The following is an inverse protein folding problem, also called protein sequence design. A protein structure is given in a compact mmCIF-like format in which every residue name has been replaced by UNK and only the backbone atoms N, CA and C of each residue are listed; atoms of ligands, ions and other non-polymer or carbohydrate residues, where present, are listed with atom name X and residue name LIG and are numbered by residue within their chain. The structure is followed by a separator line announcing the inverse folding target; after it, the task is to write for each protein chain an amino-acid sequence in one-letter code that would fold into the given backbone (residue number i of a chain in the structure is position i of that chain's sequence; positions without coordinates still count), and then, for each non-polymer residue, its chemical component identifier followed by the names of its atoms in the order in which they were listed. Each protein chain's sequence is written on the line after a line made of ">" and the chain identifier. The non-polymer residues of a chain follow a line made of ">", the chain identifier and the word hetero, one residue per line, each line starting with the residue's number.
data_IF_947709447055
#
_entry.id   IF_947709447055
#
_cell.length_a   1.000
_cell.length_b   1.000
_cell.length_c   1.000
_cell.angle_alpha   90.00
_cell.angle_beta   90.00
_cell.angle_gamma   90.00
#
_symmetry.space_group_name_H-M   'P 1'
#
loop_
_entity.id
_entity.type
_entity.pdbx_description
1 polymer ?
#
# COMPACT_ATOMS: atom_id res chain seq x y z
N UNK A 1 15.50 14.79 -20.49
CA UNK A 1 15.90 13.04 -20.05
C UNK A 1 16.64 13.45 -18.67
N UNK A 2 18.30 14.01 -18.61
CA UNK A 2 18.90 14.03 -17.50
C UNK A 2 18.39 14.10 -15.90
N UNK A 3 17.88 15.35 -15.33
CA UNK A 3 16.63 15.56 -14.61
C UNK A 3 15.72 14.41 -13.97
N UNK A 4 15.10 13.71 -15.01
CA UNK A 4 14.34 12.44 -14.81
C UNK A 4 14.91 11.33 -14.32
N UNK A 5 16.20 10.72 -14.93
CA UNK A 5 17.09 10.20 -14.43
C UNK A 5 17.26 10.35 -12.86
N UNK A 6 17.74 11.19 -12.50
CA UNK A 6 18.22 11.67 -11.34
C UNK A 6 17.39 11.40 -10.01
N UNK A 7 15.79 11.69 -10.67
CA UNK A 7 15.21 11.49 -9.81
C UNK A 7 14.87 9.59 -9.18
N UNK A 8 15.13 9.13 -10.30
CA UNK A 8 15.08 7.67 -10.14
C UNK A 8 16.27 7.19 -9.46
N UNK A 9 17.68 7.61 -9.29
CA UNK A 9 18.55 7.26 -8.26
C UNK A 9 18.73 7.88 -7.55
N UNK A 10 17.41 8.62 -6.67
CA UNK A 10 16.91 8.02 -5.12
C UNK A 10 15.87 7.63 -5.02
N UNK A 11 16.06 6.50 -4.05
CA UNK A 11 15.02 5.04 -3.67
C UNK A 11 14.08 5.95 -3.10
N UNK A 12 14.66 6.69 -1.79
CA UNK A 12 14.06 6.94 -0.71
C UNK A 12 13.23 8.32 -1.38
N UNK A 13 13.44 8.93 -1.97
CA UNK A 13 12.95 9.91 -2.59
C UNK A 13 11.35 9.25 -3.53
N UNK A 14 12.09 8.98 -4.07
CA UNK A 14 10.75 7.65 -5.07
C UNK A 14 9.44 7.07 -4.13
N UNK A 15 9.93 6.41 -3.12
CA UNK A 15 9.10 5.91 -2.10
C UNK A 15 8.30 6.83 -1.50
N UNK A 16 9.09 7.71 -0.92
CA UNK A 16 7.76 9.02 -0.31
C UNK A 16 6.87 9.39 -1.10
N UNK A 17 7.32 9.95 -2.71
CA UNK A 17 6.54 10.15 -3.27
C UNK A 17 5.31 8.61 -3.49
N UNK A 18 5.73 7.65 -3.85
CA UNK A 18 4.36 7.08 -4.41
C UNK A 18 3.99 5.99 -3.31
N UNK A 19 4.11 5.96 -2.07
CA UNK A 19 3.64 5.49 -0.92
C UNK A 19 2.65 5.90 -0.18
N UNK A 20 1.69 6.61 -1.16
CA UNK A 20 0.48 7.24 -0.75
C UNK A 20 -0.33 6.16 -1.93
N UNK A 21 -0.05 6.22 -2.73
CA UNK A 21 -0.56 5.33 -3.80
C UNK A 21 -1.91 3.77 -2.96
N UNK A 22 -1.03 3.01 -2.45
CA UNK A 22 -1.78 1.74 -2.20
C UNK A 22 -2.41 2.26 -0.80
N UNK A 23 -2.15 3.92 -0.32
CA UNK A 23 -3.31 4.14 1.23
C UNK A 23 -3.66 5.22 0.86
N UNK A 24 -3.60 6.06 0.21
CA UNK A 24 -4.59 7.52 -0.16
C UNK A 24 -5.66 6.80 -1.24
N UNK A 25 -4.81 6.64 -2.39
CA UNK A 25 -5.62 5.61 -3.21
C UNK A 25 -6.13 5.00 -3.70
N UNK A 26 -5.83 3.74 -2.72
CA UNK A 26 -6.32 2.55 -2.28
C UNK A 26 -7.97 2.98 -1.85
N UNK A 27 -7.72 3.36 -0.62
CA UNK A 27 -8.96 4.06 0.19
C UNK A 27 -10.04 4.75 -1.02
N UNK A 28 -9.64 5.68 -1.76
CA UNK A 28 -10.51 6.56 -2.99
C UNK A 28 -11.19 5.05 -3.73
N UNK A 29 -10.45 4.33 -4.12
CA UNK A 29 -10.60 3.20 -4.76
C UNK A 29 -11.47 2.30 -4.61
N UNK A 30 -11.31 1.93 -3.44
CA UNK A 30 -12.36 1.50 -2.19
C UNK A 30 -13.72 1.92 -2.30
N UNK A 31 -13.51 3.48 -1.74
CA UNK A 31 -14.94 3.98 -1.93
C UNK A 31 -15.48 4.39 -3.06
N UNK A 32 -14.69 4.04 -4.50
CA UNK A 32 -15.82 4.19 -5.72
C UNK A 32 -16.01 3.00 -6.01
N UNK A 33 -15.60 1.75 -5.82
CA UNK A 33 -16.16 0.69 -5.45
C UNK A 33 -17.67 0.21 -5.26
N UNK A 34 -17.19 0.81 -3.74
CA UNK A 34 -18.81 0.54 -2.94
C UNK A 34 -19.90 1.58 -3.35
N UNK A 35 -19.73 2.70 -3.86
CA UNK A 35 -20.33 3.75 -4.47
C UNK A 35 -20.94 2.73 -5.91
N UNK A 36 -20.00 2.07 -6.90
CA UNK A 36 -20.28 1.43 -7.85
C UNK A 36 -21.38 0.38 -7.24
N UNK A 37 -21.24 -0.42 -6.47
CA UNK A 37 -22.14 -1.55 -5.57
C UNK A 37 -23.60 -1.00 -5.27
N UNK A 38 -23.75 0.02 -4.76
CA UNK A 38 -24.58 0.53 -3.95
C UNK A 38 -25.55 1.18 -4.73
N UNK A 39 -25.02 1.94 -5.65
CA UNK A 39 -25.84 2.45 -6.88
C UNK A 39 -26.20 1.65 -8.03
N UNK A 40 -25.64 0.22 -8.02
CA UNK A 40 -25.80 -0.74 -8.68
C UNK A 40 -25.78 -0.34 -10.07
N UNK A 41 -24.60 0.57 -10.18
CA UNK A 41 -24.03 0.71 -11.59
C UNK A 41 -22.81 -0.02 -12.02
N UNK A 42 -23.19 -1.27 -13.40
CA UNK A 42 -22.19 -1.97 -13.71
C UNK A 42 -20.83 -1.28 -14.05
N UNK A 43 -20.59 -0.41 -14.49
CA UNK A 43 -20.16 0.45 -15.03
C UNK A 43 -19.10 1.04 -13.90
N UNK A 44 -19.86 1.67 -13.20
CA UNK A 44 -18.90 2.40 -12.11
C UNK A 44 -18.07 1.05 -10.88
N UNK A 45 -19.11 -0.08 -10.98
CA UNK A 45 -18.40 -0.83 -9.77
C UNK A 45 -17.12 -1.81 -10.59
N UNK A 46 -17.18 -1.67 -11.92
CA UNK A 46 -15.93 -2.42 -12.77
C UNK A 46 -14.84 -0.95 -12.61
N UNK A 47 -14.88 0.12 -12.74
CA UNK A 47 -13.84 1.10 -12.50
C UNK A 47 -13.38 1.05 -11.43
N UNK A 48 -14.39 1.04 -10.07
CA UNK A 48 -13.76 0.61 -8.75
C UNK A 48 -12.77 -0.11 -9.18
N UNK A 49 -13.32 -1.81 -9.45
CA UNK A 49 -12.39 -2.99 -9.44
C UNK A 49 -11.05 -2.56 -10.06
N UNK A 50 -11.39 -1.65 -11.01
CA UNK A 50 -9.54 -1.81 -11.81
C UNK A 50 -8.82 -0.62 -11.21
N UNK A 51 -9.84 0.22 -9.89
CA UNK A 51 -8.93 1.27 -9.93
C UNK A 51 -8.36 0.31 -8.31
N UNK A 52 -9.10 -0.46 -7.71
CA UNK A 52 -8.65 -0.82 -6.62
C UNK A 52 -7.28 -1.60 -7.36
N UNK A 53 -7.46 -2.67 -8.30
CA UNK A 53 -6.59 -3.40 -8.88
C UNK A 53 -4.84 -2.53 -9.00
N UNK A 54 -5.05 -1.77 -9.92
CA UNK A 54 -4.19 -0.75 -9.89
C UNK A 54 -2.96 0.19 -8.64
N UNK A 55 -4.34 0.43 -7.43
CA UNK A 55 -3.59 1.06 -6.43
C UNK A 55 -3.37 -0.11 -5.96
N UNK A 56 -3.94 -0.79 -5.68
CA UNK A 56 -3.54 -2.23 -4.97
C UNK A 56 -2.15 -2.97 -5.18
N UNK A 57 -1.86 -3.14 -6.56
CA UNK A 57 0.03 -3.12 -7.36
C UNK A 57 0.16 -1.88 -7.19
N UNK A 58 0.38 -1.44 -7.33
CA UNK A 58 1.41 -0.19 -6.26
C UNK A 58 1.95 -0.25 -5.48
N UNK A 59 1.80 -0.96 -4.29
CA UNK A 59 2.69 -1.61 -3.38
C UNK A 59 3.83 -2.77 -3.79
N UNK A 60 3.81 -3.04 -5.00
CA UNK A 60 5.27 -3.33 -5.59
C UNK A 60 6.39 -2.39 -5.79
N UNK A 61 6.20 -1.33 -6.95
CA UNK A 61 7.33 -0.16 -6.71
C UNK A 61 7.65 0.57 -5.31
N UNK A 62 6.21 0.54 -4.42
CA UNK A 62 6.86 1.38 -3.28
C UNK A 62 7.56 0.51 -2.25
N UNK A 63 7.36 -0.87 -2.38
CA UNK A 63 8.49 -1.56 -1.77
C UNK A 63 9.90 -1.46 -1.96
N UNK A 64 9.86 -1.81 -3.54
CA UNK A 64 11.02 -1.93 -4.09
C UNK A 64 11.82 -0.98 -3.78
N UNK A 65 11.43 0.48 -3.93
CA UNK A 65 12.43 1.86 -3.64
C UNK A 65 12.01 1.67 -2.04
N UNK A 66 11.52 1.35 -1.34
CA UNK A 66 11.72 1.48 0.17
C UNK A 66 13.16 0.52 0.63
N UNK A 67 13.15 -0.85 0.08
CA UNK A 67 14.30 -1.54 0.20
C UNK A 67 15.50 -0.97 -0.33
N UNK A 68 15.39 -0.38 -1.74
CA UNK A 68 16.63 0.32 -1.71
C UNK A 68 17.04 1.73 -1.49
N UNK A 69 16.12 2.25 -0.99
CA UNK A 69 16.19 3.22 0.42
C UNK A 69 16.92 3.65 1.50
N UNK A 70 16.54 2.31 1.81
CA UNK A 70 16.54 1.90 3.35
C UNK A 70 18.02 2.17 3.93
N UNK A 71 19.17 1.63 3.39
CA UNK A 71 20.75 2.03 3.96
C UNK A 71 20.82 3.50 3.94
N UNK A 72 20.13 4.07 3.27
CA UNK A 72 20.33 5.60 3.30
C UNK A 72 19.45 6.24 4.47
N UNK A 73 18.15 6.02 4.69
CA UNK A 73 17.55 6.37 5.58
C UNK A 73 18.09 5.95 7.25
N UNK A 74 18.42 4.95 7.11
CA UNK A 74 18.83 4.10 8.41
C UNK A 74 20.45 5.12 8.83
N UNK A 75 21.38 5.16 7.83
CA UNK A 75 21.92 5.90 8.19
C UNK A 75 21.89 7.60 8.70
N UNK A 76 20.97 8.12 8.25
CA UNK A 76 20.33 9.31 9.12
C UNK A 76 19.61 9.63 10.28
N UNK A 77 19.15 7.96 10.61
CA UNK A 77 18.25 7.75 11.54
C UNK A 77 18.60 8.30 12.65
N UNK A 78 18.31 8.16 13.98
CA UNK A 78 18.30 8.21 15.39
C UNK A 78 18.40 7.39 15.71
N UNK A 79 18.74 6.21 17.11
CA UNK A 79 18.93 4.87 17.58
C UNK A 79 16.93 4.39 17.29
N UNK A 80 16.65 5.57 17.94
CA UNK A 80 14.72 5.20 18.11
C UNK A 80 14.63 5.14 16.53
N UNK A 81 14.70 6.06 15.78
CA UNK A 81 14.13 6.05 14.28
C UNK A 81 14.71 5.16 13.57
N UNK A 82 15.49 4.29 13.85
CA UNK A 82 16.17 3.07 13.32
C UNK A 82 15.21 1.64 13.92
N UNK A 83 15.02 1.86 14.74
CA UNK A 83 13.91 0.72 15.97
C UNK A 83 12.41 1.17 14.65
N UNK A 84 12.30 2.19 14.90
CA UNK A 84 10.75 1.98 13.70
C UNK A 84 10.98 1.71 12.44
N UNK A 85 12.30 2.24 11.80
CA UNK A 85 12.32 1.88 10.63
C UNK A 85 12.42 0.43 10.07
N UNK A 86 12.80 -0.47 11.00
CA UNK A 86 13.23 -1.86 11.15
C UNK A 86 11.81 -2.10 11.05
N UNK A 87 11.04 -1.81 12.52
CA UNK A 87 9.95 -2.48 12.47
C UNK A 87 8.73 -1.90 10.76
N UNK A 88 9.19 -1.03 10.62
CA UNK A 88 7.96 -0.50 9.45
C UNK A 88 8.22 -1.37 8.24
N UNK A 89 9.93 -1.88 8.00
CA UNK A 89 9.96 -2.53 7.08
C UNK A 89 9.77 -4.35 7.22
N UNK A 90 9.86 -4.51 8.81
CA UNK A 90 9.22 -5.96 9.07
C UNK A 90 7.80 -5.77 8.79
N UNK A 91 7.33 -5.07 9.34
CA UNK A 91 5.68 -5.13 9.34
C UNK A 91 5.30 -4.88 7.53
N UNK A 92 5.70 -4.09 6.76
CA UNK A 92 5.74 -4.42 4.89
C UNK A 92 6.05 -5.65 4.70
N UNK A 93 7.55 -6.05 4.79
CA UNK A 93 7.69 -7.71 4.31
C UNK A 93 6.67 -8.47 4.64
N UNK A 94 6.00 -8.40 5.74
CA UNK A 94 5.08 -9.62 6.38
C UNK A 94 3.42 -9.55 6.02
N UNK A 95 3.38 -7.84 5.34
CA UNK A 95 1.45 -7.65 4.74
C UNK A 95 1.80 -7.31 3.52
N UNK A 96 2.66 -7.34 2.84
CA UNK A 96 2.63 -6.73 1.34
C UNK A 96 2.00 -8.10 0.44
N UNK A 97 1.52 -8.77 0.56
CA UNK A 97 1.14 -9.84 0.21
C UNK A 97 -0.15 -9.84 -0.23
N UNK A 98 -0.81 -9.15 1.35
CA UNK A 98 -2.32 -8.69 0.96
C UNK A 98 -2.62 -7.98 -0.04
N UNK A 99 -1.97 -6.70 -0.22
CA UNK A 99 -2.23 -5.87 -0.91
C UNK A 99 -2.09 -6.97 -3.08
N UNK A 100 -0.82 -7.63 -2.91
CA UNK A 100 -0.69 -8.57 -4.18
C UNK A 100 -2.11 -9.42 -4.37
N UNK A 101 -3.04 -10.00 -3.04
CA UNK A 101 -4.30 -10.99 -2.95
C UNK A 101 -5.15 -9.97 -3.76
N UNK A 102 -5.39 -8.49 -2.70
CA UNK A 102 -6.46 -7.58 -2.83
C UNK A 102 -6.50 -7.33 -4.38
N UNK A 103 -5.05 -6.73 -5.11
CA UNK A 103 -5.18 -6.41 -6.66
C UNK A 103 -5.38 -7.61 -7.62
N UNK A 104 -5.07 -8.80 -7.13
CA UNK A 104 -5.45 -10.17 -8.07
C UNK A 104 -6.53 -10.64 -8.00
N UNK A 105 -7.35 -10.53 -7.06
CA UNK A 105 -8.69 -10.40 -6.94
C UNK A 105 -9.56 -9.71 -7.79
N UNK A 106 -9.26 -7.89 -7.53
CA UNK A 106 -9.99 -6.99 -8.15
C UNK A 106 -9.67 -7.12 -9.75
N UNK A 107 -8.40 -7.60 -10.11
CA UNK A 107 -8.20 -7.93 -11.38
C UNK A 107 -8.73 -9.03 -12.06
N UNK A 108 -9.02 -10.03 -12.06
CA UNK A 108 -9.76 -11.11 -11.71
C UNK A 108 -11.28 -11.05 -11.82
N UNK A 109 -11.39 -10.62 -10.71
CA UNK A 109 -13.19 -10.11 -10.80
C UNK A 109 -13.69 -9.01 -11.55
N UNK A 110 -12.62 -7.85 -12.04
CA UNK A 110 -12.86 -7.22 -13.24
C UNK A 110 -13.14 -7.56 -14.48
N UNK A 111 -11.82 -8.89 -15.07
CA UNK A 111 -12.41 -9.45 -16.03
C UNK A 111 -13.44 -10.19 -15.96
N UNK A 112 -14.00 -11.49 -15.18
CA UNK A 112 -15.09 -12.02 -14.82
C UNK A 112 -16.20 -11.44 -14.91
N UNK A 113 -16.68 -9.93 -14.25
CA UNK A 113 -17.54 -9.36 -14.67
C UNK A 113 -17.70 -8.68 -15.79
N UNK A 114 -16.88 -8.25 -16.27
CA UNK A 114 -17.00 -8.02 -18.12
C UNK A 114 -17.63 -9.53 -18.47
N UNK A 115 -17.63 -10.15 -18.81
CA UNK A 115 -17.57 -11.89 -19.09
C UNK A 115 -19.14 -12.10 -18.77
N UNK A 116 -18.77 -11.87 -17.46
CA UNK A 116 -20.04 -12.80 -16.56
C UNK A 116 -20.45 -11.60 -15.64
N UNK A 117 -21.65 -10.98 -15.73
CA UNK A 117 -21.90 -10.34 -14.80
C UNK A 117 -22.81 -10.53 -13.54
N UNK A 118 -23.25 -11.77 -13.45
CA UNK A 118 -23.40 -12.09 -12.24
C UNK A 118 -22.02 -12.26 -11.35
N UNK A 119 -20.83 -13.12 -11.58
CA UNK A 119 -19.99 -12.72 -10.51
C UNK A 119 -19.57 -11.68 -10.24
N UNK A 120 -20.04 -9.97 -10.69
CA UNK A 120 -19.34 -9.03 -10.48
C UNK A 120 -19.87 -8.47 -8.81
N UNK A 121 -20.86 -9.01 -8.38
CA UNK A 121 -21.12 -8.90 -7.15
C UNK A 121 -19.87 -8.97 -5.89
N UNK A 122 -20.33 -10.77 -5.88
CA UNK A 122 -19.30 -11.45 -5.56
C UNK A 122 -18.35 -11.13 -5.19
N UNK A 123 -17.41 -10.96 -6.21
CA UNK A 123 -15.99 -10.90 -6.54
C UNK A 123 -16.16 -9.18 -5.92
N UNK A 124 -17.01 -8.30 -6.52
CA UNK A 124 -16.67 -6.99 -5.29
C UNK A 124 -16.36 -6.79 -3.90
N UNK A 125 -17.68 -7.30 -3.29
CA UNK A 125 -18.19 -7.87 -2.07
C UNK A 125 -16.43 -8.23 -1.56
N UNK A 126 -15.94 -9.43 -2.21
CA UNK A 126 -14.71 -9.78 -1.63
C UNK A 126 -13.37 -8.84 -1.73
N UNK A 127 -13.36 -8.23 -2.99
CA UNK A 127 -12.31 -6.89 -3.00
C UNK A 127 -12.33 -5.62 -1.97
N UNK A 128 -13.98 -5.70 -1.91
CA UNK A 128 -13.96 -4.59 -0.07
C UNK A 128 -13.17 -4.83 0.58
N UNK A 129 -13.59 -6.27 0.77
CA UNK A 129 -13.01 -7.11 2.08
C UNK A 129 -11.46 -6.66 2.64
N UNK A 130 -10.85 -7.45 1.29
CA UNK A 130 -9.66 -7.02 1.12
C UNK A 130 -8.99 -5.75 1.01
N UNK A 131 -9.65 -5.13 0.14
CA UNK A 131 -9.15 -3.79 0.38
C UNK A 131 -9.17 -2.65 1.69
N UNK A 132 -10.22 -3.65 2.43
CA UNK A 132 -10.20 -3.01 3.81
C UNK A 132 -8.79 -3.49 4.66
N UNK A 133 -8.55 -4.84 4.57
CA UNK A 133 -7.57 -5.10 5.12
C UNK A 133 -6.43 -4.77 4.52
N UNK A 134 -6.39 -4.96 3.48
CA UNK A 134 -5.39 -4.20 3.02
C UNK A 134 -4.89 -2.43 3.34
N UNK A 135 -5.76 -1.78 3.25
CA UNK A 135 -5.88 -0.33 4.00
C UNK A 135 -5.43 -0.14 5.75
N UNK A 136 -6.14 -1.49 6.53
CA UNK A 136 -6.35 -1.48 7.97
C UNK A 136 -4.22 -1.90 8.15
N UNK A 137 -3.55 -2.62 7.87
CA UNK A 137 -2.32 -3.54 7.51
C UNK A 137 -1.25 -2.43 7.03
N UNK A 138 -1.85 -1.25 6.08
CA UNK A 138 -0.58 -0.13 5.58
C UNK A 138 -1.30 1.16 6.35
N UNK A 139 -1.92 1.52 6.94
CA UNK A 139 -2.27 2.39 8.40
C UNK A 139 -0.49 1.93 9.67
N UNK A 140 -1.07 1.11 9.56
CA UNK A 140 0.18 0.13 10.67
C UNK A 140 1.55 0.15 9.98
N UNK A 141 1.53 0.18 8.91
CA UNK A 141 3.14 0.79 8.30
C UNK A 141 3.41 2.05 7.94
N UNK A 142 2.32 2.23 7.80
CA UNK A 142 2.25 4.29 7.37
C UNK A 142 2.87 5.12 9.14
N UNK A 143 2.22 4.54 9.97
CA UNK A 143 2.17 5.07 11.50
C UNK A 143 3.84 4.98 11.69
N UNK A 144 4.42 3.84 11.63
CA UNK A 144 5.96 3.32 12.12
C UNK A 144 7.05 4.01 10.62
N UNK A 145 5.90 4.47 9.87
CA UNK A 145 7.05 5.07 8.70
C UNK A 145 6.98 6.91 8.74
N UNK A 146 6.26 7.03 9.73
CA UNK A 146 5.87 8.55 10.02
C UNK A 146 7.19 8.55 11.37
N UNK A 147 6.91 7.88 12.37
CA UNK A 147 7.61 7.97 13.12
C UNK A 147 9.24 7.82 13.22
N UNK A 148 9.95 7.27 11.75
CA UNK A 148 11.09 7.16 11.24
C UNK A 148 11.83 8.50 11.58
N UNK A 149 11.21 9.39 11.32
CA UNK A 149 11.86 11.01 11.14
C UNK A 149 10.96 12.36 11.90
N UNK A 150 9.86 11.51 12.06
CA UNK A 150 9.30 12.73 13.27
C UNK A 150 8.89 12.61 14.50
N UNK A 151 9.87 13.09 15.39
CA UNK A 151 9.91 12.37 16.84
C UNK A 151 8.46 12.80 17.44
N UNK A 152 8.06 13.99 16.86
CA UNK A 152 6.91 14.77 17.27
C UNK A 152 5.69 13.39 16.63
N UNK A 153 5.86 12.75 16.44
CA UNK A 153 4.63 11.27 16.38
C UNK A 153 4.79 10.34 17.11
N UNK A 154 6.25 10.45 18.19
CA UNK A 154 6.35 8.89 19.07
C UNK A 154 5.86 9.24 20.14
N UNK A 155 4.53 8.61 20.20
CA UNK A 155 3.58 8.30 21.34
C UNK A 155 3.61 7.74 22.14
N UNK A 156 4.79 6.47 21.79
CA UNK A 156 4.81 5.52 22.61
C UNK A 156 6.19 5.24 22.28
N UNK A 157 7.43 4.17 23.28
CA UNK A 157 8.45 3.89 23.05
C UNK A 157 8.82 3.01 21.81
N UNK A 158 9.90 3.18 21.40
CA UNK A 158 10.85 2.10 20.11
C UNK A 158 10.35 1.06 20.31
N UNK A 159 9.65 0.09 19.32
CA UNK A 159 9.88 -1.16 19.30
C UNK A 159 10.98 -2.28 19.40
N UNK A 160 11.02 -2.91 20.87
CA UNK A 160 11.86 -3.32 21.07
C UNK A 160 12.59 -3.80 20.26
N UNK A 161 14.19 -4.23 19.65
CA UNK A 161 15.04 -4.70 18.46
C UNK A 161 15.09 -6.26 18.85
N UNK A 162 13.97 -6.55 17.93
CA UNK A 162 14.38 -8.52 18.01
C UNK A 162 15.26 -8.66 16.90
N UNK A 163 16.83 -8.73 17.65
CA UNK A 163 18.09 -8.90 17.19
C UNK A 163 17.73 -10.74 16.78
N UNK A 164 17.49 -10.87 15.17
CA UNK A 164 17.60 -11.89 14.84
C UNK A 164 19.09 -12.41 14.30
N UNK A 165 19.50 -13.34 15.25
CA UNK A 165 21.02 -13.54 15.12
C UNK A 165 21.67 -14.04 14.11
#
# INVERSE_FOLDING_TARGET
>A
MQKLSAIFNRPEYVHTIINRLPLDGLAVATIVLLLGILIRRRTATLIGMALVAVLSFSIWPVYHYGEEGYDRVLSMSDDAGSDFLNQHKELAEKYAFIYFICGGVAAIGFAAGCKWPRSLLWTSLLTVVLSSASLATGIKIAQLGGEVRHREFRFSPPPAHQQTP
#
